data_IF_626026897228
#
_entry.id   IF_626026897228
#
_cell.length_a   1.000
_cell.length_b   1.000
_cell.length_c   1.000
_cell.angle_alpha   90.00
_cell.angle_beta   90.00
_cell.angle_gamma   90.00
#
_symmetry.space_group_name_H-M   'P 1'
#
loop_
_entity.id
_entity.type
_entity.pdbx_description
1 polymer ?
#
# COMPACT_ATOMS: atom_id res chain seq x y z
N UNK A 1 20.92 -15.86 40.66
CA UNK A 1 21.96 -14.69 40.26
C UNK A 1 22.38 -14.87 39.11
N UNK A 2 22.41 -14.81 37.95
CA UNK A 2 22.78 -14.26 36.65
C UNK A 2 21.81 -14.14 35.86
N UNK A 3 21.59 -12.99 35.36
CA UNK A 3 20.67 -12.07 34.06
C UNK A 3 21.50 -12.37 32.84
N UNK A 4 21.25 -12.79 31.69
CA UNK A 4 21.98 -12.81 30.81
C UNK A 4 21.49 -11.54 29.92
N UNK A 5 22.13 -10.58 30.00
CA UNK A 5 21.84 -9.10 29.36
C UNK A 5 21.94 -9.51 27.22
N UNK A 6 20.51 -9.51 27.39
CA UNK A 6 20.39 -10.07 25.48
C UNK A 6 20.53 -8.25 25.33
N UNK A 7 21.79 -8.10 24.57
CA UNK A 7 22.01 -7.21 23.49
C UNK A 7 21.16 -6.53 22.59
N UNK A 8 20.34 -5.46 22.63
CA UNK A 8 19.51 -5.35 21.32
C UNK A 8 20.61 -5.55 19.71
N UNK A 9 20.69 -5.79 19.26
CA UNK A 9 21.18 -6.36 17.72
C UNK A 9 20.58 -4.81 17.12
N UNK A 10 22.06 -3.99 16.65
CA UNK A 10 22.03 -2.85 16.29
C UNK A 10 21.40 -2.90 14.74
N UNK A 11 20.59 -2.62 13.79
CA UNK A 11 19.86 -2.69 12.57
C UNK A 11 21.22 -2.23 11.87
N UNK A 12 22.27 -3.28 10.90
CA UNK A 12 22.73 -2.32 10.22
C UNK A 12 22.44 -1.28 9.15
N UNK A 13 23.06 -0.24 8.71
CA UNK A 13 22.21 1.11 7.51
C UNK A 13 21.56 0.10 6.33
N UNK A 14 20.67 0.22 6.07
CA UNK A 14 19.85 -0.33 5.01
C UNK A 14 21.27 0.30 3.64
N UNK A 15 21.69 -0.73 3.01
CA UNK A 15 22.16 -0.55 1.75
C UNK A 15 21.28 0.52 0.84
N UNK A 16 21.44 1.58 0.49
CA UNK A 16 20.45 1.76 -0.61
C UNK A 16 20.26 1.77 -1.49
N UNK A 17 18.85 0.91 -1.79
CA UNK A 17 18.39 0.01 -3.25
C UNK A 17 18.53 0.95 -4.11
N UNK A 18 19.08 1.36 -4.97
CA UNK A 18 19.39 2.37 -6.46
C UNK A 18 18.19 1.61 -6.92
N UNK A 19 16.74 2.11 -7.10
CA UNK A 19 15.62 1.39 -7.74
C UNK A 19 14.88 2.58 -7.74
N UNK A 20 13.45 1.98 -8.45
CA UNK A 20 11.96 2.21 -8.33
C UNK A 20 10.71 1.45 -7.41
N UNK A 21 9.99 1.36 -6.90
CA UNK A 21 9.37 0.61 -6.39
C UNK A 21 8.59 0.20 -7.41
N UNK A 22 8.21 -1.25 -6.98
CA UNK A 22 7.14 -1.99 -8.10
C UNK A 22 6.15 -2.60 -7.44
N UNK A 23 5.03 -2.63 -8.03
CA UNK A 23 3.64 -3.37 -7.81
C UNK A 23 4.42 -5.30 -7.61
N UNK A 24 3.73 -5.73 -6.45
CA UNK A 24 3.37 -6.77 -6.77
C UNK A 24 2.28 -7.14 -5.82
N UNK A 25 0.89 -7.87 -6.91
CA UNK A 25 -0.45 -7.78 -6.01
C UNK A 25 -0.36 -6.71 -5.42
N UNK A 26 -1.00 -7.06 -3.85
CA UNK A 26 -1.88 -6.00 -2.61
C UNK A 26 -0.28 -5.18 -2.72
N UNK A 27 0.76 -5.43 -3.26
CA UNK A 27 1.96 -4.56 -2.12
C UNK A 27 2.56 -4.18 -2.83
N UNK A 28 3.98 -2.99 -2.29
CA UNK A 28 4.66 -2.14 -3.34
C UNK A 28 6.27 -3.20 -2.75
N UNK A 29 6.70 -3.30 -3.71
CA UNK A 29 8.62 -3.73 -3.40
C UNK A 29 9.24 -2.78 -4.14
N UNK A 30 10.32 -2.66 -3.71
CA UNK A 30 11.99 -2.37 -3.61
C UNK A 30 12.59 -2.94 -3.48
N UNK A 31 12.68 -3.94 -5.12
CA UNK A 31 13.85 -4.91 -4.59
C UNK A 31 13.34 -6.45 -4.31
N UNK A 32 13.49 -6.72 -3.54
CA UNK A 32 13.06 -8.11 -2.62
C UNK A 32 12.48 -7.52 -1.43
N UNK A 33 12.40 -6.42 -1.19
CA UNK A 33 11.71 -6.43 0.30
C UNK A 33 10.44 -5.29 0.19
N UNK A 34 9.10 -5.49 0.82
CA UNK A 34 8.31 -4.67 0.90
C UNK A 34 8.33 -3.21 1.59
N UNK A 35 7.82 -2.14 0.14
CA UNK A 35 7.97 -0.66 0.24
C UNK A 35 7.03 -0.15 1.50
N UNK A 36 6.79 0.08 2.48
CA UNK A 36 5.90 0.56 3.00
C UNK A 36 5.82 2.05 3.22
N UNK A 37 4.67 3.11 2.53
CA UNK A 37 4.79 4.21 3.12
C UNK A 37 4.22 4.98 3.75
N UNK A 38 5.95 5.92 3.95
CA UNK A 38 5.70 6.17 5.39
C UNK A 38 5.91 7.84 5.38
N UNK A 39 4.84 8.21 4.57
CA UNK A 39 4.62 9.73 3.65
C UNK A 39 4.56 10.84 4.40
N UNK A 40 4.89 12.17 4.36
CA UNK A 40 4.52 13.48 4.23
C UNK A 40 4.33 14.36 3.61
N UNK A 41 2.87 15.63 3.11
CA UNK A 41 2.87 16.04 2.25
C UNK A 41 3.43 17.09 2.48
N UNK A 42 4.52 17.64 1.34
CA UNK A 42 5.16 18.78 1.61
C UNK A 42 4.88 19.81 0.34
N UNK A 43 4.76 21.39 0.57
CA UNK A 43 3.81 22.22 -0.03
C UNK A 43 2.29 22.27 -0.47
N UNK A 44 1.37 23.21 -0.65
CA UNK A 44 2.31 24.03 -1.75
C UNK A 44 2.65 25.21 -0.65
N UNK A 45 3.52 25.62 -1.60
CA UNK A 45 4.57 26.89 -0.94
C UNK A 45 4.22 28.17 -2.15
N UNK A 46 4.45 29.60 -1.59
CA UNK A 46 4.39 30.71 -2.28
C UNK A 46 4.36 30.32 -3.93
N UNK A 47 3.43 30.31 -4.44
CA UNK A 47 3.44 30.70 -6.07
C UNK A 47 4.10 31.92 -6.96
N UNK A 48 4.96 31.71 -7.91
CA UNK A 48 4.99 33.11 -8.38
C UNK A 48 4.39 33.48 -9.35
N UNK A 49 4.57 34.26 -10.36
CA UNK A 49 3.96 34.96 -11.22
C UNK A 49 4.05 33.37 -12.97
N UNK A 50 5.08 32.74 -12.41
CA UNK A 50 5.32 32.01 -13.53
C UNK A 50 4.20 30.58 -13.28
N UNK A 51 3.35 30.61 -11.79
CA UNK A 51 2.68 29.30 -11.55
C UNK A 51 4.09 28.26 -11.38
N UNK A 52 4.94 28.84 -10.47
CA UNK A 52 6.31 27.56 -10.30
C UNK A 52 5.98 27.91 -8.55
N UNK A 53 6.23 26.62 -7.72
CA UNK A 53 6.34 26.82 -6.64
C UNK A 53 7.59 27.65 -6.03
N UNK A 54 7.65 28.33 -5.33
CA UNK A 54 9.24 29.49 -4.77
C UNK A 54 9.65 28.22 -3.45
N UNK A 55 10.68 27.02 -4.02
CA UNK A 55 10.91 26.80 -2.82
C UNK A 55 13.02 27.30 -2.91
N UNK A 56 12.56 27.37 -1.29
CA UNK A 56 14.17 27.53 -0.71
C UNK A 56 15.05 26.35 -0.52
N UNK A 57 16.13 26.17 -1.58
CA UNK A 57 16.62 24.78 -1.28
C UNK A 57 17.44 24.88 0.28
N UNK A 58 17.66 25.42 0.61
CA UNK A 58 18.53 24.85 2.03
C UNK A 58 17.40 24.97 2.97
N UNK A 59 16.02 25.24 2.83
CA UNK A 59 14.91 24.91 3.77
C UNK A 59 14.28 23.70 3.51
N UNK A 60 14.33 23.38 2.25
CA UNK A 60 14.13 21.35 1.58
C UNK A 60 14.84 20.70 1.99
N UNK A 61 16.75 21.10 1.90
CA UNK A 61 17.62 20.04 2.52
C UNK A 61 17.55 19.74 4.00
N UNK A 62 17.42 20.45 4.38
CA UNK A 62 17.10 20.69 6.47
C UNK A 62 15.70 19.99 6.65
N UNK A 63 14.52 19.95 5.65
CA UNK A 63 13.55 19.72 5.82
C UNK A 63 13.27 18.22 5.53
N UNK A 64 13.91 17.77 4.37
CA UNK A 64 14.28 16.29 4.25
C UNK A 64 14.81 15.57 5.31
N UNK A 65 16.09 16.42 5.54
CA UNK A 65 16.87 15.56 6.66
C UNK A 65 16.76 15.31 7.56
N UNK A 66 15.25 15.99 8.41
CA UNK A 66 14.83 15.94 9.35
C UNK A 66 13.62 14.73 9.37
N UNK A 67 12.97 15.17 7.89
CA UNK A 67 11.81 13.96 7.90
C UNK A 67 12.24 12.34 7.79
N UNK A 68 13.46 12.50 7.22
CA UNK A 68 14.33 10.98 6.84
C UNK A 68 14.61 10.66 8.11
N UNK A 69 15.06 11.15 9.00
CA UNK A 69 15.90 11.18 10.12
C UNK A 69 14.66 10.82 11.32
N UNK A 70 13.76 10.91 10.94
CA UNK A 70 12.55 10.76 12.05
C UNK A 70 11.66 9.82 11.19
N UNK A 71 12.35 8.61 9.96
CA UNK A 71 11.96 7.62 9.35
C UNK A 71 10.87 7.79 8.26
N UNK A 72 10.68 8.85 7.83
CA UNK A 72 9.46 9.55 6.14
C UNK A 72 10.61 8.88 5.53
N UNK A 73 9.98 7.91 4.55
CA UNK A 73 10.41 7.70 3.33
C UNK A 73 9.61 8.41 1.87
N UNK A 74 8.58 8.81 2.10
CA UNK A 74 7.88 9.96 0.90
C UNK A 74 7.48 10.73 1.12
N UNK A 75 7.89 11.81 -0.07
CA UNK A 75 7.60 13.21 0.53
C UNK A 75 6.47 13.39 -1.04
N UNK A 76 4.86 13.77 -0.38
CA UNK A 76 4.52 13.93 -1.63
C UNK A 76 4.29 15.78 -1.95
N UNK A 77 4.67 15.98 -3.52
CA UNK A 77 4.46 17.05 -3.89
C UNK A 77 3.21 17.44 -4.54
N UNK A 78 2.79 18.67 -4.80
CA UNK A 78 1.92 19.22 -5.62
C UNK A 78 1.82 19.87 -7.28
N UNK A 79 3.24 19.84 -7.43
CA UNK A 79 3.66 20.05 -8.50
C UNK A 79 4.62 19.27 -9.17
N UNK A 80 5.11 19.50 -10.24
CA UNK A 80 6.69 18.77 -10.93
C UNK A 80 7.46 19.70 -10.24
N UNK A 81 8.33 18.86 -9.38
CA UNK A 81 9.16 19.84 -8.70
C UNK A 81 10.95 20.10 -9.60
N UNK A 82 11.39 20.72 -9.63
CA UNK A 82 12.61 20.81 -10.21
C UNK A 82 13.95 19.97 -9.52
N UNK A 83 14.65 19.46 -10.81
CA UNK A 83 15.14 18.52 -10.55
C UNK A 83 15.77 18.26 -9.20
N UNK A 84 16.74 19.38 -8.91
CA UNK A 84 17.30 19.60 -7.45
C UNK A 84 16.67 18.93 -6.71
N UNK A 85 15.44 19.30 -6.45
CA UNK A 85 14.85 18.94 -4.74
C UNK A 85 14.33 16.84 -5.10
N UNK A 86 14.89 16.77 -6.52
CA UNK A 86 14.63 15.28 -6.67
C UNK A 86 15.82 14.44 -6.05
N UNK A 87 17.11 15.27 -6.50
CA UNK A 87 18.51 15.26 -5.81
C UNK A 87 18.43 15.13 -4.50
N UNK A 88 17.87 15.71 -4.29
CA UNK A 88 17.83 16.24 -2.31
C UNK A 88 17.09 15.49 -1.73
N UNK A 89 15.97 14.64 -1.88
CA UNK A 89 15.50 13.62 -1.47
C UNK A 89 16.31 12.34 -1.73
N UNK A 90 16.92 12.03 -3.00
CA UNK A 90 17.32 10.88 -3.00
C UNK A 90 18.72 11.42 -1.92
N UNK A 91 19.55 12.53 -2.04
CA UNK A 91 20.55 11.80 -0.53
C UNK A 91 20.27 11.80 0.40
N UNK A 92 18.74 11.92 0.85
CA UNK A 92 18.07 11.48 2.10
C UNK A 92 17.75 10.54 2.04
N UNK A 93 17.45 9.32 1.42
CA UNK A 93 16.84 8.36 0.79
C UNK A 93 15.54 8.77 0.75
N UNK A 94 15.04 9.62 0.67
CA UNK A 94 13.57 9.80 0.45
C UNK A 94 13.10 9.49 -1.33
N UNK A 95 11.71 9.25 -1.16
CA UNK A 95 11.11 9.22 -2.42
C UNK A 95 10.16 10.40 -2.81
N UNK A 96 9.72 10.53 -3.95
CA UNK A 96 8.59 12.09 -4.34
C UNK A 96 7.72 11.72 -4.85
N UNK A 97 6.55 11.59 -4.35
CA UNK A 97 5.15 11.56 -5.01
C UNK A 97 5.04 12.60 -5.96
N UNK A 98 4.94 12.66 -6.98
CA UNK A 98 4.56 13.88 -8.06
C UNK A 98 3.37 14.16 -8.37
N UNK A 99 2.40 15.25 -7.68
CA UNK A 99 1.34 16.06 -8.03
C UNK A 99 1.24 16.68 -9.64
N UNK A 100 0.40 16.17 -10.35
CA UNK A 100 0.72 16.91 -11.95
C UNK A 100 -1.05 17.77 -11.54
N UNK A 101 -0.95 18.79 -11.32
CA UNK A 101 -1.74 19.80 -11.02
C UNK A 101 -2.27 20.29 -12.17
N UNK A 102 -3.53 19.59 -12.91
CA UNK A 102 -3.63 20.81 -14.30
C UNK A 102 -5.02 20.92 -14.50
N UNK A 103 -5.18 21.89 -13.45
CA UNK A 103 -7.13 22.24 -13.02
C UNK A 103 -8.05 21.65 -12.89
N UNK A 104 -7.68 20.25 -12.52
CA UNK A 104 -8.95 19.29 -12.38
C UNK A 104 -9.77 19.89 -11.67
N UNK A 105 -10.21 21.03 -10.88
CA UNK A 105 -11.00 21.87 -10.31
C UNK A 105 -12.16 22.50 -11.44
N UNK A 106 -11.71 22.93 -12.90
CA UNK A 106 -12.21 23.39 -13.73
C UNK A 106 -13.07 22.33 -14.66
N UNK A 107 -14.02 22.75 -15.55
CA UNK A 107 -14.50 22.24 -17.07
C UNK A 107 -13.37 21.83 -18.36
N UNK A 108 -12.97 20.90 -17.71
CA UNK A 108 -11.77 20.78 -18.70
C UNK A 108 -12.37 20.32 -20.02
N UNK A 109 -13.26 19.53 -20.37
CA UNK A 109 -13.71 18.62 -21.15
C UNK A 109 -14.32 19.62 -22.50
N UNK A 110 -14.92 20.85 -21.93
CA UNK A 110 -15.68 21.42 -22.53
C UNK A 110 -15.09 22.45 -23.71
N UNK A 111 -13.72 22.73 -23.48
CA UNK A 111 -13.28 24.06 -23.91
C UNK A 111 -12.19 23.08 -25.06
N UNK A 112 -12.39 23.59 -26.53
CA UNK A 112 -11.58 23.95 -27.77
C UNK A 112 -9.70 23.66 -26.96
N UNK A 113 -9.37 22.26 -27.35
CA UNK A 113 -7.42 22.58 -26.62
C UNK A 113 -7.19 22.22 -26.03
N UNK A 114 -8.13 22.56 -25.03
CA UNK A 114 -7.57 22.57 -23.89
C UNK A 114 -7.39 20.95 -23.39
N UNK A 115 -7.69 19.71 -23.50
CA UNK A 115 -7.63 18.45 -23.36
C UNK A 115 -5.91 18.23 -24.21
N UNK A 116 -5.19 18.65 -25.53
CA UNK A 116 -4.44 19.05 -25.94
C UNK A 116 -3.35 19.51 -25.26
N UNK A 117 -3.44 20.70 -24.46
CA UNK A 117 -3.04 21.73 -23.51
C UNK A 117 -2.29 20.62 -22.62
N UNK A 118 -3.29 20.42 -21.70
CA UNK A 118 -3.08 19.62 -20.53
C UNK A 118 -2.15 18.12 -20.81
N UNK A 119 -2.55 17.53 -22.00
CA UNK A 119 -1.42 16.47 -22.33
C UNK A 119 -0.06 16.68 -21.97
N UNK A 120 -0.15 18.00 -22.90
CA UNK A 120 1.95 18.40 -23.89
C UNK A 120 2.28 18.59 -21.97
N UNK A 121 1.37 19.68 -21.51
CA UNK A 121 1.78 19.97 -20.24
C UNK A 121 2.21 18.80 -19.24
N UNK A 122 1.30 17.14 -19.52
CA UNK A 122 1.71 16.60 -18.23
C UNK A 122 2.98 16.07 -19.26
N UNK A 123 3.23 15.96 -20.53
CA UNK A 123 4.08 15.01 -21.24
C UNK A 123 5.13 16.22 -21.08
N UNK A 124 5.41 17.06 -20.80
CA UNK A 124 6.40 18.22 -20.40
C UNK A 124 6.98 17.81 -18.98
N UNK A 125 6.16 17.61 -18.09
CA UNK A 125 6.24 17.78 -16.34
C UNK A 125 6.74 15.73 -15.99
N UNK A 126 6.26 15.25 -16.91
CA UNK A 126 7.17 13.72 -16.76
C UNK A 126 8.25 13.55 -17.33
N UNK A 127 8.38 14.35 -18.42
CA UNK A 127 9.64 13.89 -19.27
C UNK A 127 10.92 15.10 -18.29
N UNK A 128 10.60 16.39 -17.59
CA UNK A 128 11.38 17.22 -16.44
C UNK A 128 12.16 15.85 -15.03
N UNK A 129 10.96 14.73 -15.13
CA UNK A 129 11.54 14.46 -13.97
C UNK A 129 11.66 12.13 -13.94
N UNK A 130 11.64 12.36 -15.31
CA UNK A 130 11.65 10.75 -16.21
C UNK A 130 13.04 10.04 -15.82
N UNK A 131 13.03 8.81 -15.30
CA UNK A 131 13.89 7.93 -15.13
C UNK A 131 14.84 7.97 -13.82
N UNK A 132 14.44 9.13 -12.91
CA UNK A 132 15.42 9.82 -11.98
C UNK A 132 14.57 8.18 -10.77
N UNK A 133 16.19 8.19 -9.77
CA UNK A 133 15.61 7.15 -9.33
C UNK A 133 14.62 7.99 -7.86
N UNK A 134 14.68 8.60 -7.00
CA UNK A 134 13.70 9.29 -6.35
C UNK A 134 12.23 9.27 -6.60
N UNK A 135 11.95 9.43 -7.73
CA UNK A 135 10.70 9.43 -8.47
C UNK A 135 10.01 8.01 -7.77
N UNK A 136 9.02 8.47 -7.30
CA UNK A 136 8.00 7.02 -6.67
C UNK A 136 7.05 7.23 -7.00
N UNK A 137 6.08 7.85 -7.62
CA UNK A 137 5.48 7.98 -8.42
C UNK A 137 4.82 9.03 -9.34
N UNK A 138 3.69 9.35 -10.22
CA UNK A 138 3.17 10.55 -10.81
C UNK A 138 1.70 10.30 -10.64
N UNK A 139 1.42 11.01 -9.77
CA UNK A 139 -0.64 11.46 -9.49
C UNK A 139 -1.07 12.46 -10.57
N UNK A 140 -1.59 11.71 -11.59
CA UNK A 140 -1.58 12.08 -13.04
C UNK A 140 -3.46 13.03 -12.67
N UNK A 141 -4.01 12.85 -11.32
CA UNK A 141 -5.24 14.28 -11.18
C UNK A 141 -5.52 14.09 -9.67
N UNK A 142 -6.04 14.55 -9.12
CA UNK A 142 -5.97 14.57 -7.53
C UNK A 142 -7.77 15.74 -6.99
N UNK A 143 -8.73 14.64 -7.12
CA UNK A 143 -9.94 14.48 -6.84
C UNK A 143 -10.73 16.01 -7.35
N UNK A 144 -11.02 15.25 -8.33
CA UNK A 144 -12.15 15.66 -9.76
C UNK A 144 -13.28 15.80 -8.63
N UNK A 145 -13.44 17.42 -8.71
CA UNK A 145 -15.15 17.24 -8.32
C UNK A 145 -16.37 16.48 -8.67
N UNK A 146 -16.86 15.98 -7.77
CA UNK A 146 -18.40 15.19 -8.60
C UNK A 146 -19.05 16.14 -8.95
N UNK A 147 -19.20 17.09 -9.16
CA UNK A 147 -20.07 17.82 -9.80
C UNK A 147 -19.94 18.22 -11.26
N UNK A 148 -18.31 18.26 -11.30
CA UNK A 148 -18.00 17.71 -12.69
C UNK A 148 -17.47 16.62 -13.52
N UNK A 149 -17.68 15.91 -12.21
CA UNK A 149 -17.64 14.45 -12.84
C UNK A 149 -19.30 13.94 -13.54
N UNK A 150 -20.07 14.70 -12.82
CA UNK A 150 -21.70 14.45 -13.16
C UNK A 150 -22.03 15.14 -14.45
N UNK A 151 -21.48 16.67 -14.46
CA UNK A 151 -21.32 17.11 -15.78
C UNK A 151 -20.86 16.75 -16.92
N UNK A 152 -19.54 16.06 -16.92
CA UNK A 152 -19.02 15.68 -17.80
C UNK A 152 -19.91 14.07 -18.79
N UNK A 153 -19.96 13.57 -17.60
CA UNK A 153 -19.90 12.06 -17.58
C UNK A 153 -19.25 11.12 -17.16
N UNK A 154 -19.21 10.27 -16.36
CA UNK A 154 -17.99 9.22 -15.50
C UNK A 154 -17.41 8.59 -16.64
N UNK A 155 -17.94 8.09 -17.73
CA UNK A 155 -17.34 7.01 -18.47
C UNK A 155 -16.01 8.23 -19.40
N UNK A 156 -16.60 9.43 -19.49
CA UNK A 156 -15.44 10.63 -20.27
C UNK A 156 -14.32 11.11 -19.47
N UNK A 157 -14.44 11.15 -18.33
CA UNK A 157 -14.13 11.21 -17.09
C UNK A 157 -12.61 9.90 -17.47
N UNK A 158 -13.07 8.90 -17.19
CA UNK A 158 -12.39 7.97 -16.84
C UNK A 158 -11.64 7.72 -17.91
N UNK A 159 -11.85 7.81 -19.12
CA UNK A 159 -11.32 8.01 -20.93
C UNK A 159 -10.46 8.77 -20.87
N UNK A 160 -10.59 10.19 -19.97
CA UNK A 160 -9.33 10.86 -19.95
C UNK A 160 -8.52 10.78 -19.08
N UNK A 161 -9.12 10.15 -17.71
CA UNK A 161 -7.64 9.85 -17.12
C UNK A 161 -7.05 8.55 -17.82
N UNK A 162 -7.48 7.98 -17.73
CA UNK A 162 -7.35 6.72 -19.07
C UNK A 162 -5.56 6.94 -20.19
N UNK A 163 -6.11 8.55 -20.56
CA UNK A 163 -5.46 9.08 -21.99
C UNK A 163 -3.89 9.66 -21.15
N UNK A 164 -4.07 10.43 -19.96
CA UNK A 164 -2.77 10.74 -18.97
C UNK A 164 -2.39 9.80 -18.45
N UNK A 165 -2.78 8.35 -18.06
CA UNK A 165 -1.84 7.25 -17.98
C UNK A 165 -0.89 6.73 -19.04
N UNK A 166 -1.63 6.66 -20.46
CA UNK A 166 -0.81 6.51 -20.99
C UNK A 166 0.21 7.14 -21.61
N UNK A 167 -0.02 8.62 -21.77
CA UNK A 167 0.93 9.68 -21.69
C UNK A 167 2.05 9.48 -20.82
N UNK A 168 1.61 9.38 -19.62
CA UNK A 168 3.08 8.62 -18.18
C UNK A 168 3.70 7.65 -18.99
N UNK A 169 3.35 6.56 -18.57
CA UNK A 169 3.64 5.08 -19.58
C UNK A 169 4.48 5.70 -20.67
N UNK A 170 4.27 6.17 -21.89
CA UNK A 170 4.89 6.59 -22.48
C UNK A 170 6.41 7.63 -22.45
N UNK A 171 6.08 8.41 -21.59
CA UNK A 171 7.10 8.99 -20.89
C UNK A 171 8.20 8.38 -19.83
N UNK A 172 7.57 7.67 -19.38
CA UNK A 172 8.17 7.40 -18.18
C UNK A 172 7.95 6.01 -17.72
N UNK A 173 8.23 4.55 -18.56
CA UNK A 173 7.82 3.44 -18.82
C UNK A 173 7.51 2.34 -17.35
N UNK A 174 8.64 2.81 -16.89
CA UNK A 174 9.23 2.20 -15.73
C UNK A 174 8.57 2.64 -14.36
N UNK A 175 7.75 3.93 -14.54
CA UNK A 175 7.35 4.53 -13.47
C UNK A 175 5.79 4.20 -12.78
N UNK A 176 5.69 4.35 -11.61
CA UNK A 176 3.86 4.06 -11.07
C UNK A 176 3.35 5.28 -11.03
N UNK A 177 1.97 5.12 -11.75
CA UNK A 177 0.85 6.24 -12.31
C UNK A 177 -0.23 6.18 -11.03
N UNK A 178 -0.75 7.04 -10.48
CA UNK A 178 -1.93 6.81 -9.89
C UNK A 178 -2.74 8.02 -9.91
N UNK A 179 -3.92 8.20 -9.25
CA UNK A 179 -4.92 9.06 -9.75
C UNK A 179 -5.51 9.11 -8.07
N UNK A 180 -5.29 10.18 -7.51
CA UNK A 180 -5.81 10.68 -6.05
C UNK A 180 -7.20 10.60 -5.87
N UNK A 181 -8.13 9.98 -5.75
CA UNK A 181 -9.68 9.92 -5.57
C UNK A 181 -10.05 10.17 -4.00
N UNK A 182 -11.21 10.72 -4.13
CA UNK A 182 -12.08 11.10 -3.18
C UNK A 182 -13.33 10.55 -2.57
N UNK A 183 -13.75 10.68 -1.30
CA UNK A 183 -15.24 9.41 -1.25
C UNK A 183 -15.98 9.85 -1.83
N UNK A 184 -16.71 11.24 -2.70
CA UNK A 184 -17.66 11.79 -3.35
C UNK A 184 -17.27 11.56 -4.82
N UNK A 185 -16.62 10.81 -5.58
CA UNK A 185 -15.98 10.47 -6.42
C UNK A 185 -15.28 8.72 -6.47
N UNK A 186 -15.21 7.75 -5.41
CA UNK A 186 -14.51 6.60 -5.29
C UNK A 186 -15.66 5.53 -6.56
N UNK A 187 -16.61 6.37 -6.91
CA UNK A 187 -17.33 5.08 -8.15
C UNK A 187 -17.05 5.50 -9.45
N UNK A 188 -16.17 6.09 -9.75
CA UNK A 188 -14.88 5.74 -10.81
C UNK A 188 -13.67 4.63 -10.90
N UNK A 189 -14.31 4.13 -11.66
CA UNK A 189 -13.61 2.25 -12.09
C UNK A 189 -12.40 2.81 -13.08
N UNK A 190 -11.04 2.65 -12.03
CA UNK A 190 -10.15 2.93 -12.74
C UNK A 190 -8.97 2.04 -12.69
N UNK A 191 -9.36 0.41 -13.81
CA UNK A 191 -8.46 -0.52 -13.69
C UNK A 191 -7.29 -0.69 -13.90
N UNK A 192 -6.36 0.57 -14.80
CA UNK A 192 -5.20 0.70 -15.48
C UNK A 192 -4.77 1.38 -14.50
N UNK A 193 -4.59 1.47 -13.29
CA UNK A 193 -4.31 2.66 -12.34
C UNK A 193 -2.94 1.35 -11.91
N UNK A 194 -1.85 1.81 -11.75
CA UNK A 194 -1.04 0.85 -10.52
C UNK A 194 -1.33 0.39 -9.39
N UNK A 195 -1.82 1.33 -8.32
CA UNK A 195 -2.23 1.23 -7.12
C UNK A 195 -3.76 2.02 -7.18
N UNK A 196 -4.33 2.32 -6.13
CA UNK A 196 -5.20 3.39 -5.72
C UNK A 196 -4.43 4.03 -4.56
N UNK A 197 -5.11 5.58 -4.63
CA UNK A 197 -5.03 6.39 -3.94
C UNK A 197 -6.19 7.08 -3.43
N UNK A 198 -6.55 7.38 -1.88
CA UNK A 198 -7.40 7.79 -1.43
C UNK A 198 -7.30 9.34 -0.34
N UNK A 199 -7.80 10.36 -0.33
CA UNK A 199 -7.25 10.76 0.67
C UNK A 199 -8.63 10.98 1.57
N UNK A 200 -8.24 10.76 3.06
CA UNK A 200 -9.50 10.62 4.39
C UNK A 200 -9.64 11.56 4.98
N UNK A 201 -10.24 11.87 5.73
CA UNK A 201 -10.43 13.11 6.67
C UNK A 201 -11.18 12.36 7.88
N UNK A 202 -11.40 11.16 7.90
CA UNK A 202 -12.46 10.77 8.61
C UNK A 202 -11.19 10.61 10.54
N UNK A 203 -12.50 11.28 11.48
CA UNK A 203 -12.10 11.74 12.51
C UNK A 203 -12.22 10.47 13.45
N UNK A 204 -13.52 9.45 13.45
CA UNK A 204 -13.65 8.84 14.06
C UNK A 204 -13.06 7.73 14.09
N UNK A 205 -12.66 6.73 14.80
CA UNK A 205 -11.96 5.24 14.19
C UNK A 205 -12.12 4.56 14.00
N UNK A 206 -13.62 3.72 14.16
CA UNK A 206 -14.76 2.99 13.51
C UNK A 206 -15.09 3.54 12.50
N UNK A 207 -15.41 4.44 12.04
CA UNK A 207 -15.95 4.66 10.29
C UNK A 207 -14.81 4.96 9.56
N UNK A 208 -13.14 5.88 10.22
CA UNK A 208 -11.93 5.31 9.40
C UNK A 208 -12.08 3.99 8.86
N UNK A 209 -11.50 3.10 9.95
CA UNK A 209 -11.94 1.43 9.77
C UNK A 209 -12.87 0.56 8.52
N UNK A 210 -14.22 1.46 9.01
CA UNK A 210 -15.39 0.78 8.28
C UNK A 210 -14.89 1.29 6.35
N UNK A 211 -14.46 2.54 6.60
CA UNK A 211 -13.88 2.95 4.89
C UNK A 211 -12.77 2.34 4.76
N UNK A 212 -11.83 2.20 5.20
CA UNK A 212 -10.22 1.39 4.81
C UNK A 212 -11.29 -0.26 4.23
N UNK A 213 -12.05 -0.99 4.96
CA UNK A 213 -12.47 -2.12 4.37
C UNK A 213 -13.01 -1.91 2.91
N UNK A 214 -14.08 -0.81 2.81
CA UNK A 214 -14.43 -0.24 1.51
C UNK A 214 -13.65 0.10 0.85
N UNK A 215 -12.70 0.29 1.07
CA UNK A 215 -11.43 0.86 -0.31
C UNK A 215 -11.13 -0.32 -0.87
N UNK A 216 -10.92 -1.06 -0.16
CA UNK A 216 -10.08 -2.30 0.05
C UNK A 216 -11.20 -3.52 -1.19
N UNK A 217 -12.10 -3.41 -0.96
CA UNK A 217 -13.21 -3.50 -1.91
C UNK A 217 -13.14 -2.84 -3.18
N UNK A 218 -12.74 -1.73 -3.17
CA UNK A 218 -12.87 -0.76 -4.61
C UNK A 218 -11.36 -1.11 -5.13
N UNK A 219 -10.24 -1.47 -4.75
CA UNK A 219 -8.90 -1.57 -5.31
C UNK A 219 -8.68 -3.04 -6.01
N UNK A 220 -9.84 -4.04 -5.87
CA UNK A 220 -9.94 -5.42 -6.26
C UNK A 220 -8.72 -5.78 -5.82
N UNK A 221 -7.78 -5.96 -6.47
CA UNK A 221 -6.61 -6.70 -6.28
C UNK A 221 -5.44 -5.42 -6.45
N UNK A 222 -5.35 -4.70 -6.18
CA UNK A 222 -4.10 -3.22 -6.06
C UNK A 222 -4.14 -2.95 -5.00
N UNK A 223 -2.64 -2.28 -4.68
CA UNK A 223 -2.52 -1.71 -3.22
C UNK A 223 -3.22 -0.72 -2.94
N UNK A 224 -3.39 -0.01 -2.14
CA UNK A 224 -4.21 0.94 -1.30
C UNK A 224 -3.04 1.97 -0.51
N UNK A 225 -3.39 2.91 -1.07
CA UNK A 225 -2.60 4.06 -0.38
C UNK A 225 -3.30 5.51 0.08
N UNK A 226 -3.24 5.39 1.44
CA UNK A 226 -3.78 7.16 1.91
C UNK A 226 -3.21 8.17 1.48
N UNK A 227 -3.38 9.28 0.93
CA UNK A 227 -2.43 9.74 0.08
C UNK A 227 -2.76 10.90 1.28
N UNK A 228 -3.51 11.44 1.93
CA UNK A 228 -4.04 12.13 3.13
C UNK A 228 -4.48 12.10 4.25
N UNK A 229 -4.06 11.76 5.06
CA UNK A 229 -4.83 11.64 6.70
C UNK A 229 -4.55 13.25 7.43
N UNK A 230 -5.13 13.36 8.43
CA UNK A 230 -4.92 14.69 9.18
C UNK A 230 -6.15 15.16 10.27
N UNK A 231 -5.69 16.03 11.07
CA UNK A 231 -6.44 17.06 12.00
C UNK A 231 -6.19 18.22 11.83
N UNK A 232 -6.97 19.37 11.76
CA UNK A 232 -6.52 20.50 12.36
C UNK A 232 -6.43 20.44 13.46
N UNK A 233 -5.49 21.32 14.21
CA UNK A 233 -4.51 21.28 15.47
C UNK A 233 -5.36 22.77 15.92
N UNK A 234 -5.75 23.80 14.66
CA UNK A 234 -6.35 24.97 15.20
C UNK A 234 -7.82 24.62 16.32
N UNK A 235 -8.70 23.72 15.56
CA UNK A 235 -9.76 23.45 16.22
C UNK A 235 -9.64 22.45 17.28
N UNK A 236 -8.80 21.18 16.73
CA UNK A 236 -8.83 20.25 17.51
C UNK A 236 -8.00 19.96 18.45
N UNK A 237 -6.77 20.63 18.77
CA UNK A 237 -5.94 20.72 19.83
C UNK A 237 -4.82 19.53 18.99
N UNK A 238 -3.81 19.84 19.38
CA UNK A 238 -2.63 19.22 19.35
C UNK A 238 -2.37 18.07 19.45
N UNK A 239 -2.65 18.15 21.07
CA UNK A 239 -2.68 16.26 21.33
C UNK A 239 -3.67 15.32 20.74
N UNK A 240 -4.81 16.08 20.71
CA UNK A 240 -6.18 15.14 19.55
C UNK A 240 -5.17 14.72 17.96
N UNK A 241 -4.63 15.82 17.84
CA UNK A 241 -3.98 15.43 16.43
C UNK A 241 -3.05 14.56 16.41
N UNK A 242 -2.20 14.66 17.20
CA UNK A 242 -1.31 13.42 18.12
C UNK A 242 -1.97 11.90 18.33
N UNK A 243 -2.76 11.96 18.82
CA UNK A 243 -3.26 10.61 19.58
C UNK A 243 -4.17 10.08 17.85
N UNK A 244 -4.84 11.04 16.92
CA UNK A 244 -5.64 10.80 15.95
C UNK A 244 -4.66 10.04 15.12
N UNK A 245 -3.61 11.08 14.74
CA UNK A 245 -2.77 10.34 13.50
C UNK A 245 -2.18 9.20 13.98
N UNK A 246 -1.57 8.98 15.36
CA UNK A 246 -0.74 7.45 15.81
C UNK A 246 -2.06 6.43 15.44
N UNK A 247 -3.25 6.69 16.13
CA UNK A 247 -4.65 5.22 15.62
C UNK A 247 -4.17 5.56 14.18
N UNK A 248 -4.51 6.50 13.35
CA UNK A 248 -5.03 6.25 11.80
C UNK A 248 -3.89 5.57 11.02
N UNK A 249 -2.83 5.49 11.57
CA UNK A 249 -1.27 5.37 10.81
C UNK A 249 -1.19 3.58 11.06
N UNK A 250 -1.95 3.23 12.53
CA UNK A 250 -1.96 1.85 12.93
C UNK A 250 -3.19 0.93 12.22
N UNK A 251 -3.89 1.51 12.09
CA UNK A 251 -4.86 0.95 11.63
C UNK A 251 -5.09 0.67 10.34
N UNK A 252 -4.47 1.87 9.01
CA UNK A 252 -4.30 2.18 7.88
C UNK A 252 -3.18 0.57 7.34
N UNK A 253 -1.84 0.38 8.11
CA UNK A 253 -1.42 -0.77 8.22
C UNK A 253 -2.25 -1.88 8.53
N UNK A 254 -2.51 -2.16 10.13
CA UNK A 254 -3.15 -3.52 10.00
C UNK A 254 -4.82 -4.00 9.16
N UNK A 255 -5.78 -3.34 8.59
CA UNK A 255 -6.73 -3.19 7.36
C UNK A 255 -5.83 -3.61 5.94
N UNK A 256 -4.08 -4.18 6.37
CA UNK A 256 -3.52 -4.18 4.95
C UNK A 256 -3.31 -2.97 3.99
N UNK A 257 -3.41 -1.77 3.97
CA UNK A 257 -2.90 -0.33 3.43
C UNK A 257 -1.50 -0.15 3.26
N UNK A 258 -0.71 -0.11 2.18
CA UNK A 258 0.58 0.13 1.56
C UNK A 258 1.35 1.08 2.36
N UNK A 259 0.64 1.89 2.81
CA UNK A 259 0.99 3.42 3.40
C UNK A 259 0.00 4.29 4.34
N UNK A 260 0.71 5.37 4.57
CA UNK A 260 -0.01 6.69 4.72
C UNK A 260 1.03 7.83 4.32
N UNK A 261 0.59 8.61 3.95
CA UNK A 261 1.15 10.27 3.53
C UNK A 261 0.36 11.29 4.66
N UNK A 262 0.87 11.05 5.66
CA UNK A 262 -0.08 12.38 6.29
C UNK A 262 -0.09 13.78 5.60
N UNK A 263 -0.86 14.68 6.13
CA UNK A 263 -1.32 16.08 5.61
C UNK A 263 -0.80 17.05 7.03
N UNK A 264 0.28 17.61 6.89
CA UNK A 264 0.90 17.56 5.88
C UNK A 264 2.02 18.03 7.03
N UNK A 265 3.68 18.80 6.63
CA UNK A 265 4.76 18.42 7.25
C UNK A 265 4.85 19.73 8.24
N UNK A 266 4.22 20.93 7.52
CA UNK A 266 4.27 22.13 8.18
C UNK A 266 2.62 22.66 8.11
N UNK A 267 2.79 23.67 8.96
CA UNK A 267 1.52 24.94 8.84
C UNK A 267 1.37 25.53 7.81
N UNK A 268 3.16 25.93 7.15
CA UNK A 268 2.90 26.85 5.85
C UNK A 268 2.44 26.20 4.65
N UNK A 269 1.48 26.67 4.40
CA UNK A 269 0.77 26.81 3.32
C UNK A 269 0.12 27.58 2.60
N UNK A 270 0.30 27.44 1.30
CA UNK A 270 -0.08 28.76 0.37
C UNK A 270 -1.31 27.81 -0.23
N UNK A 271 -2.45 28.95 -1.06
CA UNK A 271 -3.29 28.85 -2.06
C UNK A 271 -3.42 29.47 -3.43
N UNK A 272 -1.97 29.24 -4.46
CA UNK A 272 -1.08 30.41 -4.99
C UNK A 272 -0.39 30.98 -4.49
N UNK A 273 -0.66 32.43 -4.73
CA UNK A 273 -0.15 33.30 -3.71
C UNK A 273 -0.51 33.90 -2.43
N UNK A 274 -1.72 33.08 -1.87
CA UNK A 274 -2.44 33.42 -0.66
C UNK A 274 -1.94 32.22 0.16
N UNK A 275 -1.67 33.03 1.76
CA UNK A 275 -1.16 32.40 2.77
C UNK A 275 -2.32 31.66 3.22
N UNK A 276 -2.35 30.88 3.28
CA UNK A 276 -3.65 29.72 4.17
C UNK A 276 -3.47 30.20 6.08
N UNK A 277 -4.17 30.51 6.50
CA UNK A 277 -4.03 31.17 7.75
C UNK A 277 -5.10 30.44 9.24
N UNK A 278 -5.94 29.75 8.27
CA UNK A 278 -7.43 29.57 8.98
C UNK A 278 -7.26 28.19 9.38
N UNK A 279 -6.43 27.25 8.94
CA UNK A 279 -6.01 26.04 10.01
C UNK A 279 -4.47 25.92 9.51
N UNK A 280 -4.29 24.55 11.01
CA UNK A 280 -3.13 24.34 10.97
C UNK A 280 -2.45 22.20 11.28
N UNK A 281 -2.64 22.03 10.09
CA UNK A 281 -2.95 20.48 9.72
C UNK A 281 -0.60 20.05 10.32
N UNK A 282 0.11 20.81 10.02
CA UNK A 282 1.34 20.36 10.25
C UNK A 282 1.56 20.00 11.11
N UNK A 283 2.81 18.81 11.23
CA UNK A 283 3.31 18.10 12.30
C UNK A 283 4.09 18.96 12.69
N UNK A 284 4.86 20.56 12.12
CA UNK A 284 5.44 21.31 12.62
C UNK A 284 4.24 22.99 12.54
N UNK A 285 5.02 23.89 13.00
CA UNK A 285 4.77 25.33 13.03
C UNK A 285 5.14 25.47 11.78
N UNK A 286 4.63 26.34 11.40
CA UNK A 286 5.19 27.47 10.33
C UNK A 286 6.68 27.73 10.20
N UNK A 287 7.46 28.03 11.55
CA UNK A 287 8.78 28.41 12.27
C UNK A 287 9.28 26.98 12.03
N UNK A 288 8.91 25.47 11.53
CA UNK A 288 9.09 24.53 11.98
C UNK A 288 9.31 23.78 13.11
N UNK A 289 8.72 24.65 14.05
CA UNK A 289 9.01 23.59 15.28
C UNK A 289 8.09 22.79 15.68
N UNK A 290 8.45 21.36 15.96
CA UNK A 290 7.93 20.28 16.07
C UNK A 290 6.41 20.13 17.12
N UNK A 291 5.49 19.96 16.69
CA UNK A 291 4.50 19.51 17.27
C UNK A 291 3.98 18.26 17.80
N UNK A 292 3.63 18.09 18.86
CA UNK A 292 3.32 16.53 19.85
C UNK A 292 3.40 15.31 18.72
N UNK A 293 2.48 16.05 17.48
CA UNK A 293 1.89 14.75 16.64
C UNK A 293 3.13 14.60 15.39
N UNK A 294 4.49 15.29 15.62
CA UNK A 294 5.91 15.08 14.93
C UNK A 294 6.62 13.79 15.35
N UNK A 295 6.49 13.58 17.14
CA UNK A 295 7.04 12.11 17.86
C UNK A 295 5.84 11.45 17.41
N UNK A 296 4.79 11.61 17.69
CA UNK A 296 3.55 10.20 17.20
C UNK A 296 3.47 9.83 16.47
N UNK A 297 3.78 10.10 15.03
CA UNK A 297 3.66 9.78 13.96
C UNK A 297 5.03 9.26 13.55
N UNK A 298 6.23 9.50 14.07
CA UNK A 298 7.68 8.80 14.23
C UNK A 298 7.78 7.74 14.59
N UNK A 299 6.66 7.34 15.94
CA UNK A 299 6.70 6.27 16.30
C UNK A 299 5.77 5.13 16.08
N UNK A 300 4.55 5.78 14.98
CA UNK A 300 3.38 4.67 14.46
C UNK A 300 4.38 4.50 13.76
N UNK A 301 4.67 5.05 12.35
CA UNK A 301 5.66 4.62 11.43
C UNK A 301 7.24 3.80 11.62
N UNK A 302 7.37 3.96 13.02
CA UNK A 302 8.57 2.80 13.71
C UNK A 302 8.06 1.93 13.75
N UNK A 303 6.95 1.41 14.79
CA UNK A 303 6.50 0.70 15.13
C UNK A 303 5.83 -0.34 13.67
N UNK A 304 5.98 0.11 12.71
CA UNK A 304 5.71 -1.24 11.37
C UNK A 304 4.20 -1.12 11.18
N UNK A 305 4.15 -2.18 10.54
CA UNK A 305 2.51 -2.63 9.77
C UNK A 305 2.43 -3.33 10.90
N UNK A 306 2.85 -3.77 11.84
CA UNK A 306 2.94 -5.03 12.69
C UNK A 306 3.54 -5.00 14.05
N UNK A 307 2.52 -4.30 15.36
CA UNK A 307 2.99 -4.03 16.69
C UNK A 307 4.07 -5.55 17.31
N UNK A 308 5.42 -4.95 17.24
CA UNK A 308 6.42 -6.05 18.43
C UNK A 308 5.53 -7.01 19.50
N UNK A 309 5.23 -6.04 20.12
CA UNK A 309 4.00 -6.50 21.50
C UNK A 309 2.91 -7.45 21.06
N UNK A 310 2.25 -7.51 20.32
CA UNK A 310 1.74 -8.78 20.13
C UNK A 310 1.46 -9.87 20.35
N UNK A 311 1.05 -10.51 21.77
CA UNK A 311 0.75 -12.11 21.51
C UNK A 311 0.45 -13.23 20.28
N UNK A 312 1.53 -12.85 19.21
CA UNK A 312 0.72 -13.81 18.05
C UNK A 312 0.14 -15.22 18.46
N UNK A 313 -0.72 -15.83 17.79
CA UNK A 313 -1.13 -17.26 18.19
C UNK A 313 -0.64 -18.11 17.13
N UNK A 314 -0.35 -19.52 17.83
CA UNK A 314 0.61 -20.48 16.63
C UNK A 314 -0.38 -20.52 16.06
N UNK A 315 -0.03 -21.09 14.85
CA UNK A 315 -0.69 -21.12 13.09
C UNK A 315 -0.14 -22.58 12.40
N UNK A 316 -0.98 -23.44 12.53
CA UNK A 316 -0.69 -24.60 11.59
C UNK A 316 -0.74 -24.14 10.20
N UNK A 317 -0.08 -24.63 9.17
CA UNK A 317 -0.12 -24.84 7.80
C UNK A 317 -0.30 -25.69 7.63
N UNK A 318 -1.21 -26.10 6.86
CA UNK A 318 -1.08 -27.05 6.07
C UNK A 318 -1.07 -27.53 4.82
N UNK A 319 -0.50 -28.23 4.23
CA UNK A 319 -0.13 -28.27 2.68
C UNK A 319 -0.35 -29.81 2.30
N UNK A 320 -1.71 -29.44 1.58
CA UNK A 320 -2.00 -31.05 1.28
C UNK A 320 -1.62 -31.14 -0.33
N UNK A 321 -1.16 -32.66 -0.72
CA UNK A 321 -0.38 -32.83 -2.26
C UNK A 321 -0.90 -34.22 -2.72
N UNK A 322 -0.73 -34.64 -3.87
CA UNK A 322 -1.00 -35.86 -4.46
C UNK A 322 -0.32 -35.48 -5.87
N UNK A 323 0.82 -35.62 -6.23
CA UNK A 323 1.55 -36.09 -7.30
C UNK A 323 1.92 -34.48 -7.69
N UNK A 324 1.85 -34.01 -6.52
CA UNK A 324 2.60 -32.35 -6.84
C UNK A 324 4.24 -31.68 -7.33
N UNK A 325 5.03 -33.20 -7.88
CA UNK A 325 6.51 -32.92 -7.94
C UNK A 325 6.60 -31.50 -8.63
N UNK A 326 5.83 -31.57 -9.76
CA UNK A 326 6.12 -30.25 -10.55
C UNK A 326 5.93 -29.05 -9.32
N UNK A 327 5.84 -28.23 -8.59
CA UNK A 327 4.99 -27.28 -8.01
C UNK A 327 5.66 -27.48 -6.66
N UNK A 328 5.33 -28.25 -5.53
CA UNK A 328 5.90 -28.79 -4.45
C UNK A 328 7.21 -27.83 -4.04
N UNK A 329 8.13 -27.89 -4.49
CA UNK A 329 9.40 -27.33 -4.35
C UNK A 329 9.32 -25.78 -3.59
N UNK A 330 8.44 -25.30 -5.03
CA UNK A 330 8.70 -23.55 -4.96
C UNK A 330 7.42 -22.98 -4.00
N UNK A 331 6.47 -23.99 -3.13
CA UNK A 331 5.74 -23.76 -2.02
C UNK A 331 5.85 -23.81 -0.88
N UNK A 332 7.10 -25.15 -0.74
CA UNK A 332 7.61 -25.18 0.58
C UNK A 332 9.05 -24.29 0.83
N UNK A 333 9.61 -23.90 -0.17
CA UNK A 333 10.12 -22.59 0.26
C UNK A 333 10.07 -21.66 0.34
N UNK A 334 8.54 -21.35 -0.38
CA UNK A 334 8.27 -19.56 -0.06
C UNK A 334 7.65 -19.76 1.34
N UNK A 335 7.31 -21.06 1.87
CA UNK A 335 6.98 -21.08 3.21
C UNK A 335 7.98 -20.70 4.57
N UNK A 336 9.28 -20.97 3.95
CA UNK A 336 10.49 -20.76 4.72
C UNK A 336 10.95 -19.30 5.16
N UNK A 337 10.11 -18.36 3.99
CA UNK A 337 10.44 -16.93 3.63
C UNK A 337 8.95 -16.44 4.55
N UNK A 338 8.15 -17.03 5.21
CA UNK A 338 7.15 -16.76 6.08
C UNK A 338 7.93 -15.86 7.36
N UNK A 339 7.62 -14.62 7.29
CA UNK A 339 7.55 -13.78 8.78
C UNK A 339 6.48 -14.10 9.60
N UNK A 340 6.41 -15.28 10.37
CA UNK A 340 6.09 -15.44 11.34
C UNK A 340 6.46 -15.75 12.61
N UNK A 341 5.94 -15.26 13.90
CA UNK A 341 7.57 -15.61 15.08
C UNK A 341 6.61 -17.09 15.59
N UNK A 342 5.36 -18.05 15.41
CA UNK A 342 5.25 -19.28 15.83
C UNK A 342 4.82 -20.18 14.95
N UNK A 343 4.90 -20.89 13.93
CA UNK A 343 4.28 -21.59 13.29
C UNK A 343 4.61 -23.04 13.33
N UNK A 344 4.26 -24.06 12.39
CA UNK A 344 4.72 -25.16 11.95
C UNK A 344 4.28 -25.59 10.18
N UNK A 345 4.57 -26.25 9.99
CA UNK A 345 4.28 -26.94 8.55
C UNK A 345 3.91 -28.18 8.49
N UNK A 346 2.72 -28.47 7.97
CA UNK A 346 2.29 -30.22 7.90
C UNK A 346 2.19 -30.27 6.65
N UNK A 347 2.87 -31.19 6.11
CA UNK A 347 2.47 -31.49 4.74
C UNK A 347 1.80 -33.31 4.95
N UNK A 348 0.77 -33.29 4.12
CA UNK A 348 -0.10 -34.26 4.09
C UNK A 348 -0.31 -34.82 2.44
N UNK A 349 0.75 -35.74 2.06
CA UNK A 349 1.44 -36.56 0.74
C UNK A 349 -0.26 -37.66 0.54
N UNK A 350 -1.71 -37.37 -0.36
CA UNK A 350 -2.28 -38.66 -0.10
C UNK A 350 -2.13 -39.06 -1.16
N UNK A 351 -0.90 -39.93 -1.39
CA UNK A 351 -0.39 -41.24 -2.17
C UNK A 351 0.03 -41.44 -2.98
N UNK A 352 1.02 -39.60 -3.63
CA UNK A 352 1.93 -39.57 -4.47
C UNK A 352 2.43 -41.00 -4.95
N UNK A 353 2.40 -41.07 -6.48
CA UNK A 353 3.50 -41.96 -6.92
C UNK A 353 4.47 -41.44 -7.70
N UNK A 354 4.98 -40.22 -7.71
CA UNK A 354 6.17 -39.23 -8.49
C UNK A 354 7.33 -38.66 -7.18
N UNK A 355 7.95 -38.16 -7.62
CA UNK A 355 8.62 -37.82 -6.64
C UNK A 355 8.40 -36.64 -5.57
N UNK A 356 7.43 -36.30 -5.65
CA UNK A 356 6.57 -35.69 -4.52
C UNK A 356 6.73 -35.47 -2.86
N UNK A 357 7.01 -36.89 -2.81
CA UNK A 357 7.24 -36.96 -1.13
C UNK A 357 8.27 -37.17 -0.62
N UNK A 358 9.71 -37.23 -2.24
CA UNK A 358 11.29 -37.42 -1.68
C UNK A 358 10.92 -35.83 -1.68
N UNK A 359 11.00 -34.90 -2.30
CA UNK A 359 10.98 -33.80 -2.82
C UNK A 359 10.34 -33.24 -1.40
N UNK A 360 9.09 -33.15 -0.48
CA UNK A 360 8.65 -32.62 0.57
C UNK A 360 9.88 -33.45 2.02
N UNK A 361 10.67 -34.67 1.93
CA UNK A 361 11.38 -34.95 2.73
C UNK A 361 12.79 -33.88 2.68
N UNK A 362 12.94 -33.41 1.80
CA UNK A 362 13.77 -32.15 1.91
C UNK A 362 13.85 -30.92 2.86
N UNK A 363 12.16 -30.55 3.42
CA UNK A 363 11.77 -29.76 4.16
C UNK A 363 12.14 -29.86 5.49
N UNK A 364 12.29 -29.24 6.39
CA UNK A 364 12.22 -29.55 8.05
C UNK A 364 11.01 -29.71 8.41
N UNK A 365 9.97 -30.16 7.66
CA UNK A 365 8.42 -29.99 7.71
C UNK A 365 7.93 -31.35 8.37
N UNK A 366 6.47 -31.73 8.99
CA UNK A 366 6.19 -32.98 9.56
C UNK A 366 5.72 -33.14 8.57
N UNK A 367 5.69 -34.54 8.02
CA UNK A 367 5.06 -35.04 6.39
C UNK A 367 4.55 -36.09 6.94
N UNK A 368 2.86 -36.53 6.63
CA UNK A 368 2.23 -37.40 7.11
C UNK A 368 1.52 -38.06 5.66
N UNK A 369 2.04 -39.28 5.10
CA UNK A 369 2.17 -40.37 3.87
C UNK A 369 0.73 -40.87 4.25
N UNK A 370 -0.33 -41.27 3.42
CA UNK A 370 -1.51 -41.60 3.72
C UNK A 370 -1.74 -42.66 1.89
N UNK A 371 -2.58 -43.53 2.11
CA UNK A 371 -3.37 -44.02 0.81
C UNK A 371 -4.19 -42.96 0.37
N UNK A 372 -4.21 -42.72 -0.94
CA UNK A 372 -4.90 -41.30 -1.69
C UNK A 372 -6.54 -41.77 -1.40
N UNK A 373 -7.20 -41.20 -1.01
CA UNK A 373 -8.46 -40.78 -0.46
C UNK A 373 -9.08 -39.70 -0.76
N UNK A 374 -8.53 -38.51 -1.12
CA UNK A 374 -8.69 -37.01 -1.80
C UNK A 374 -8.40 -36.09 -0.61
N UNK A 375 -8.47 -34.91 -1.22
CA UNK A 375 -8.18 -33.87 -0.69
C UNK A 375 -8.58 -33.57 0.79
N UNK A 376 -9.88 -33.71 0.54
CA UNK A 376 -11.22 -33.38 1.86
C UNK A 376 -10.29 -34.29 3.11
N UNK A 377 -10.35 -35.77 2.54
CA UNK A 377 -9.46 -36.67 4.02
C UNK A 377 -8.33 -35.90 3.89
N UNK A 378 -7.46 -35.55 2.99
CA UNK A 378 -5.67 -35.28 3.63
C UNK A 378 -5.85 -33.89 4.34
N UNK A 379 -6.98 -32.72 3.74
CA UNK A 379 -7.03 -31.87 4.82
C UNK A 379 -7.93 -32.15 6.50
N UNK A 380 -8.13 -33.30 6.56
CA UNK A 380 -9.31 -33.28 7.96
C UNK A 380 -7.81 -34.13 8.57
N UNK A 381 -7.24 -34.95 7.89
CA UNK A 381 -5.68 -35.28 8.44
C UNK A 381 -4.33 -34.22 9.10
N UNK A 382 -4.48 -32.80 8.15
CA UNK A 382 -3.80 -32.04 8.36
C UNK A 382 -4.28 -31.53 9.86
N UNK A 383 -5.48 -31.09 9.41
CA UNK A 383 -6.27 -30.49 11.07
C UNK A 383 -5.95 -31.24 12.15
N UNK A 384 -6.61 -32.74 11.97
CA UNK A 384 -6.20 -33.41 13.89
C UNK A 384 -4.56 -33.37 13.93
N UNK A 385 -3.94 -33.95 13.21
CA UNK A 385 -2.31 -33.38 13.41
C UNK A 385 -1.73 -31.68 14.08
N UNK A 386 -2.54 -30.90 13.54
CA UNK A 386 -2.35 -29.68 13.63
C UNK A 386 -2.26 -29.29 15.66
N UNK A 387 -1.35 -28.33 16.33
CA UNK A 387 -1.32 -27.63 17.71
C UNK A 387 -1.30 -26.46 17.34
N UNK A 388 -1.66 -25.67 16.35
CA UNK A 388 -1.92 -23.97 16.33
C UNK A 388 -3.26 -24.04 16.62
N UNK A 389 -3.79 -22.73 17.16
CA UNK A 389 -4.80 -22.04 17.48
C UNK A 389 -5.41 -21.70 15.89
N UNK A 390 -4.80 -21.91 15.27
CA UNK A 390 -5.57 -21.24 13.78
C UNK A 390 -5.15 -22.71 12.95
N UNK A 391 -5.73 -22.96 11.99
CA UNK A 391 -5.39 -23.92 10.88
C UNK A 391 -5.54 -23.34 9.14
N UNK A 392 -4.24 -22.51 9.12
CA UNK A 392 -4.17 -22.19 7.83
C UNK A 392 -4.06 -23.26 6.37
N UNK A 393 -4.82 -23.17 5.62
CA UNK A 393 -4.48 -23.84 4.01
C UNK A 393 -3.71 -23.60 2.79
N UNK A 394 -2.87 -24.02 2.05
CA UNK A 394 -2.40 -23.93 1.58
C UNK A 394 -2.06 -25.01 0.45
N UNK A 395 -2.12 -24.55 -1.24
CA UNK A 395 -1.84 -25.80 -2.15
C UNK A 395 -0.80 -26.07 -2.51
N UNK A 396 -0.41 -27.01 -2.88
CA UNK A 396 0.97 -27.47 -3.30
C UNK A 396 1.36 -26.66 -4.50
N UNK A 397 0.83 -25.88 -5.06
CA UNK A 397 1.14 -25.24 -6.27
C UNK A 397 0.96 -23.64 -6.00
N UNK A 398 0.80 -23.14 -5.00
CA UNK A 398 1.00 -21.75 -4.14
C UNK A 398 2.19 -21.02 -3.66
N UNK A 399 2.44 -19.85 -3.62
CA UNK A 399 3.00 -19.25 -3.05
C UNK A 399 2.53 -18.05 -2.10
N UNK A 400 2.52 -18.21 -0.83
CA UNK A 400 2.23 -17.30 0.14
C UNK A 400 3.40 -15.62 0.00
N UNK A 401 2.12 -14.56 0.38
CA UNK A 401 3.17 -13.59 0.66
C UNK A 401 3.93 -14.02 2.08
N UNK A 402 5.00 -13.32 2.22
CA UNK A 402 5.77 -13.53 3.62
C UNK A 402 5.16 -12.70 4.92
N UNK A 403 4.02 -12.22 5.13
CA UNK A 403 3.19 -11.25 6.10
C UNK A 403 1.77 -12.09 6.11
N UNK A 404 2.00 -13.19 5.35
CA UNK A 404 0.27 -13.67 5.17
C UNK A 404 -0.05 -14.27 6.52
N UNK A 405 0.53 -14.97 7.26
CA UNK A 405 0.47 -15.12 8.75
C UNK A 405 0.26 -14.09 9.45
N UNK A 406 0.71 -12.92 9.41
CA UNK A 406 0.44 -12.19 9.89
C UNK A 406 -1.09 -11.19 9.72
N UNK A 407 -1.62 -10.88 8.59
CA UNK A 407 -3.04 -10.75 8.63
C UNK A 407 -4.04 -11.56 8.36
N UNK A 408 -3.64 -12.63 8.60
CA UNK A 408 -4.66 -13.85 9.10
C UNK A 408 -4.76 -13.78 10.52
N UNK A 409 -3.56 -13.81 10.94
CA UNK A 409 -3.78 -13.94 12.73
C UNK A 409 -4.41 -12.51 13.01
N UNK A 410 -4.14 -11.10 12.79
CA UNK A 410 -4.88 -10.08 12.92
C UNK A 410 -6.40 -9.77 12.69
N UNK A 411 -6.64 -10.24 11.34
CA UNK A 411 -8.31 -10.30 11.21
C UNK A 411 -8.93 -11.16 12.31
N UNK A 412 -8.23 -12.59 13.10
CA UNK A 412 -8.96 -13.56 14.36
C UNK A 412 -8.54 -12.59 15.56
N UNK A 413 -7.83 -11.83 15.75
CA UNK A 413 -7.82 -11.31 17.08
C UNK A 413 -8.28 -9.97 16.68
N UNK A 414 -9.21 -9.80 15.64
CA UNK A 414 -9.81 -8.62 15.62
C UNK A 414 -11.47 -8.74 16.10
N UNK A 415 -12.01 -9.74 15.98
CA UNK A 415 -13.37 -10.31 15.10
C UNK A 415 -13.50 -11.87 15.66
N UNK A 416 -14.68 -12.16 15.83
CA UNK A 416 -15.29 -13.73 16.21
C UNK A 416 -15.40 -14.31 14.50
N UNK A 417 -14.07 -14.36 13.87
CA UNK A 417 -14.73 -15.00 12.59
C UNK A 417 -14.15 -16.89 12.48
N UNK A 418 -15.21 -17.55 11.77
CA UNK A 418 -15.47 -19.22 11.54
C UNK A 418 -13.95 -19.51 10.94
N UNK A 419 -13.67 -18.72 10.03
CA UNK A 419 -12.61 -18.58 8.42
C UNK A 419 -12.24 -17.42 7.99
N UNK A 420 -10.86 -17.15 7.48
CA UNK A 420 -10.62 -15.73 7.71
C UNK A 420 -9.96 -16.01 5.69
N UNK A 421 -9.73 -15.56 4.66
CA UNK A 421 -9.14 -15.70 3.40
C UNK A 421 -8.63 -14.37 2.51
N UNK A 422 -8.09 -14.71 1.67
CA UNK A 422 -7.62 -13.28 0.88
C UNK A 422 -7.83 -13.79 -1.02
N UNK A 423 -7.53 -13.07 -1.56
CA UNK A 423 -7.17 -13.23 -2.94
C UNK A 423 -6.01 -14.17 -3.25
N UNK A 424 -6.68 -14.67 -4.18
CA UNK A 424 -5.54 -15.82 -5.15
C UNK A 424 -5.10 -15.03 -6.57
N UNK A 425 -4.09 -14.70 -6.60
CA UNK A 425 -3.19 -13.84 -7.41
C UNK A 425 -2.77 -14.99 -8.24
N UNK A 426 -2.74 -15.05 -10.07
CA UNK A 426 -1.60 -15.51 -10.90
C UNK A 426 -0.59 -14.91 -10.92
N UNK A 427 0.62 -14.96 -10.43
CA UNK A 427 1.70 -14.35 -10.83
C UNK A 427 2.06 -14.51 -12.73
N UNK A 428 2.39 -13.07 -12.86
CA UNK A 428 2.76 -12.71 -14.02
C UNK A 428 3.45 -13.89 -15.22
N UNK A 429 4.24 -14.06 -14.32
CA UNK A 429 5.50 -15.82 -15.11
C UNK A 429 4.84 -16.72 -14.76
N UNK A 430 3.52 -16.88 -14.93
CA UNK A 430 3.04 -18.26 -14.97
C UNK A 430 2.46 -18.61 -16.16
N UNK A 431 2.41 -17.64 -16.81
CA UNK A 431 1.82 -17.91 -18.54
C UNK A 431 0.42 -17.85 -18.58
N UNK A 432 0.23 -18.39 -19.92
CA UNK A 432 -1.36 -17.79 -20.64
C UNK A 432 -2.34 -18.53 -19.71
N UNK A 433 -1.86 -19.75 -19.52
CA UNK A 433 -2.88 -20.85 -18.52
C UNK A 433 -3.03 -20.64 -17.60
N UNK A 434 -2.50 -20.27 -16.37
CA UNK A 434 -2.36 -19.48 -15.21
C UNK A 434 -3.50 -18.46 -15.39
N UNK A 435 -3.13 -17.17 -16.01
CA UNK A 435 -3.60 -15.97 -16.64
C UNK A 435 -5.41 -16.78 -16.59
N UNK A 436 -5.68 -17.42 -17.56
CA UNK A 436 -6.66 -17.81 -18.39
C UNK A 436 -7.76 -18.33 -17.16
N UNK A 437 -6.89 -19.26 -16.45
CA UNK A 437 -7.72 -19.77 -15.11
C UNK A 437 -8.50 -18.66 -14.27
N UNK A 438 -7.57 -17.72 -13.72
CA UNK A 438 -7.71 -16.45 -12.73
C UNK A 438 -8.58 -15.42 -13.10
N UNK A 439 -8.77 -15.28 -14.65
CA UNK A 439 -9.77 -14.63 -15.01
C UNK A 439 -10.93 -15.71 -15.75
N UNK A 440 -11.00 -16.90 -15.39
CA UNK A 440 -12.27 -17.89 -15.93
C UNK A 440 -13.80 -17.60 -15.21
N UNK A 441 -14.75 -16.91 -15.66
CA UNK A 441 -16.13 -16.82 -15.01
C UNK A 441 -16.83 -17.73 -14.07
N UNK A 442 -17.41 -17.57 -12.99
CA UNK A 442 -17.71 -18.64 -12.46
C UNK A 442 -16.92 -18.74 -10.87
N UNK A 443 -16.11 -17.92 -10.58
CA UNK A 443 -15.49 -17.44 -9.12
C UNK A 443 -16.78 -16.90 -8.36
N UNK A 444 -17.00 -17.13 -7.37
CA UNK A 444 -17.70 -16.49 -6.23
C UNK A 444 -17.46 -15.33 -6.17
N UNK A 445 -19.06 -14.29 -6.63
CA UNK A 445 -18.80 -12.84 -6.60
C UNK A 445 -19.73 -12.39 -5.41
N UNK A 446 -18.65 -11.67 -4.49
CA UNK A 446 -19.40 -11.44 -3.09
C UNK A 446 -20.24 -9.77 -3.80
N UNK A 447 -21.24 -10.34 -3.30
CA UNK A 447 -22.46 -8.88 -3.62
C UNK A 447 -22.46 -7.86 -2.35
N UNK A 448 -21.40 -6.93 -1.73
CA UNK A 448 -22.22 -6.06 -0.59
C UNK A 448 -22.85 -5.82 -0.21
N UNK A 449 -23.25 -5.84 1.14
CA UNK A 449 -24.08 -5.53 1.87
C UNK A 449 -24.11 -4.25 2.57
N UNK A 450 -23.08 -4.35 3.10
CA UNK A 450 -22.06 -3.51 3.95
C UNK A 450 -20.89 -2.98 3.47
N UNK A 451 -19.76 -2.13 4.05
CA UNK A 451 -18.75 -2.42 3.42
C UNK A 451 -17.91 -3.53 4.26
N UNK A 452 -18.26 -4.17 5.06
CA UNK A 452 -17.46 -5.31 5.55
C UNK A 452 -18.64 -6.81 5.36
N UNK A 453 -19.76 -6.88 4.74
CA UNK A 453 -20.69 -7.82 4.71
C UNK A 453 -21.12 -8.15 3.15
N UNK A 454 -20.72 -8.79 2.92
CA UNK A 454 -21.86 -9.40 1.77
C UNK A 454 -22.12 -10.83 1.72
N UNK A 455 -23.30 -10.79 0.93
CA UNK A 455 -23.81 -11.81 0.75
C UNK A 455 -23.35 -12.65 -0.82
N UNK A 456 -23.06 -14.35 -0.80
CA UNK A 456 -22.35 -14.88 -1.38
C UNK A 456 -23.45 -15.64 -2.13
N UNK A 457 -23.38 -15.19 -4.03
CA UNK A 457 -24.48 -15.66 -4.95
C UNK A 457 -23.92 -16.50 -5.48
N UNK A 458 -24.51 -18.14 -5.02
CA UNK A 458 -23.70 -19.25 -5.96
C UNK A 458 -23.83 -18.96 -7.23
#
# INVERSE_FOLDING_TARGET
>A
MTLSETTPEVRTPRTTVVGRPTVRGKFLFLGGEKFWVRGISYGTFYMDENRQERLVPDTVEKDFSEMAARGFNVVRVYTAPPPWLLDAALKHGLRVMIGLNWGEHMAFLDEPGRIAEIEERIRTWIRSCAGHPAVFCYIIGNEIPASIVRWHGRRRVEKFIERLYRIAKEEDPDALVTYVNYPSTEYLRLPFLDFFCFNVYLESRDSFEDYLSRLHSLSEDRPVLLTEIGLDSLRGGEERQAMMLESQIASAFHRGCVGVIVFAWTDEWYHGKYRVEDWAFGLTTRERTPKPALPAVAKAFAEGPFPSDLRWPKISVVVCTYNGASTIRDTLEALRDLDYPSFEVIVVNDGSTDETAKIASDYPYRIISEENQGLSRARNTGIAAATGEIVAFIDDDAYPDPHWLRFLALSFMEGKYAAVGGPNLAPMTDGWRADAIANAPGGPNAVLISDRIAEHIP
#
